data_IF_887498626577
#
_entry.id   IF_887498626577
#
_cell.length_a   1.000
_cell.length_b   1.000
_cell.length_c   1.000
_cell.angle_alpha   90.00
_cell.angle_beta   90.00
_cell.angle_gamma   90.00
#
_symmetry.space_group_name_H-M   'P 1'
#
loop_
_entity.id
_entity.type
_entity.pdbx_description
1 polymer ?
#
# COMPACT_ATOMS: atom_id res chain seq x y z
N UNK A 1 -2.82 -21.56 -3.31
CA UNK A 1 -1.51 -20.81 -2.82
C UNK A 1 -1.36 -19.75 -3.68
N UNK A 2 -1.92 -18.83 -3.85
CA UNK A 2 -1.49 -17.98 -4.81
C UNK A 2 -0.18 -16.59 -4.46
N UNK A 3 0.73 -17.11 -5.45
CA UNK A 3 1.77 -16.12 -5.36
C UNK A 3 1.73 -14.84 -5.09
N UNK A 4 1.74 -14.28 -3.87
CA UNK A 4 1.61 -12.67 -4.39
C UNK A 4 2.87 -11.93 -4.84
N UNK A 5 3.78 -12.59 -4.54
CA UNK A 5 5.43 -12.25 -5.37
C UNK A 5 5.28 -12.51 -7.41
N UNK A 6 4.35 -12.53 -8.00
CA UNK A 6 4.47 -12.72 -9.18
C UNK A 6 4.42 -10.92 -9.84
N UNK A 7 5.86 -11.14 -10.16
CA UNK A 7 6.66 -9.88 -10.72
C UNK A 7 5.43 -9.49 -12.14
N UNK A 8 4.62 -8.42 -12.12
CA UNK A 8 3.51 -7.85 -12.85
C UNK A 8 4.28 -7.95 -14.12
N UNK A 9 3.76 -8.34 -15.24
CA UNK A 9 3.69 -8.41 -16.70
C UNK A 9 3.74 -7.10 -16.95
N UNK A 10 5.11 -6.93 -18.14
CA UNK A 10 5.34 -5.68 -18.59
C UNK A 10 3.70 -4.57 -19.51
N UNK A 11 4.13 -3.36 -18.10
CA UNK A 11 2.77 -2.48 -18.57
C UNK A 11 1.19 -2.52 -17.89
N UNK A 12 1.47 -4.11 -17.03
CA UNK A 12 0.28 -3.48 -15.94
C UNK A 12 0.01 -3.61 -14.60
N UNK A 13 -0.13 -2.47 -13.78
CA UNK A 13 -0.36 -1.76 -12.73
C UNK A 13 0.48 -2.92 -11.97
N UNK A 14 1.48 -2.73 -10.77
CA UNK A 14 2.38 -3.50 -10.47
C UNK A 14 1.58 -4.50 -9.25
N UNK A 15 0.35 -4.29 -8.79
CA UNK A 15 -0.34 -5.31 -8.00
C UNK A 15 -1.86 -5.05 -8.23
N UNK A 16 -2.65 -5.48 -7.91
CA UNK A 16 -4.26 -6.12 -8.60
C UNK A 16 -4.84 -5.42 -7.45
N UNK A 17 -6.29 -5.09 -8.08
CA UNK A 17 -7.28 -3.79 -7.09
C UNK A 17 -7.17 -4.37 -5.92
N UNK A 18 -7.12 -5.81 -5.62
CA UNK A 18 -7.17 -6.75 -4.17
C UNK A 18 -6.39 -5.92 -2.77
N UNK A 19 -4.87 -5.75 -4.20
CA UNK A 19 -3.93 -5.36 -3.08
C UNK A 19 -4.19 -3.54 -2.44
N UNK A 20 -4.85 -2.58 -3.72
CA UNK A 20 -4.86 -1.41 -3.32
C UNK A 20 -6.33 -1.46 -2.04
N UNK A 21 -7.30 -2.60 -1.88
CA UNK A 21 -8.54 -2.46 -1.20
C UNK A 21 -7.84 -3.12 0.22
N UNK A 22 -7.11 -3.84 0.33
CA UNK A 22 -6.16 -4.51 1.33
C UNK A 22 -5.61 -3.34 2.44
N UNK A 23 -4.51 -2.71 1.38
CA UNK A 23 -3.96 -1.38 1.79
C UNK A 23 -4.70 -0.24 2.17
N UNK A 24 -5.70 -0.17 1.45
CA UNK A 24 -6.63 1.10 1.60
C UNK A 24 -7.28 0.76 3.32
N UNK A 25 -7.70 -0.22 3.52
CA UNK A 25 -8.66 -0.90 4.71
C UNK A 25 -7.89 -0.88 5.93
N UNK A 26 -6.54 -1.18 5.44
CA UNK A 26 -5.71 -1.19 6.71
C UNK A 26 -5.15 0.65 6.93
N UNK A 27 -4.49 0.92 6.05
CA UNK A 27 -4.50 2.63 6.65
C UNK A 27 -6.05 3.20 7.14
N UNK A 28 -7.31 2.85 6.61
CA UNK A 28 -8.16 3.46 7.17
C UNK A 28 -9.21 2.73 8.54
N UNK A 29 -8.19 1.41 8.53
CA UNK A 29 -8.30 1.52 10.57
C UNK A 29 -7.68 2.09 11.39
N UNK A 30 -6.28 2.38 11.15
CA UNK A 30 -5.57 3.04 11.72
C UNK A 30 -5.49 4.35 11.82
N UNK A 31 -6.41 5.14 10.24
CA UNK A 31 -5.97 6.91 9.83
C UNK A 31 -6.78 7.69 11.20
N UNK A 32 -7.44 6.67 12.12
CA UNK A 32 -8.34 7.51 13.54
C UNK A 32 -7.40 7.86 14.65
N UNK A 33 -6.18 6.69 14.89
CA UNK A 33 -5.49 6.74 15.71
C UNK A 33 -4.49 6.54 15.48
N UNK A 34 -3.64 6.94 14.57
CA UNK A 34 -1.91 6.53 13.82
C UNK A 34 -1.06 7.38 13.39
N UNK A 35 -0.26 8.08 13.29
CA UNK A 35 -0.06 9.15 12.72
C UNK A 35 0.71 8.18 11.14
N UNK A 36 0.42 9.00 9.96
CA UNK A 36 0.58 8.15 8.57
C UNK A 36 2.06 7.58 8.86
N UNK A 37 3.44 8.34 9.62
CA UNK A 37 4.65 7.82 9.84
C UNK A 37 4.99 6.63 9.92
N UNK A 38 3.76 6.25 11.33
CA UNK A 38 3.83 4.96 12.22
C UNK A 38 2.61 3.79 11.05
N UNK A 39 2.02 4.40 10.43
CA UNK A 39 0.81 3.42 8.87
C UNK A 39 1.99 3.22 8.70
N UNK A 40 3.14 3.76 7.60
CA UNK A 40 4.14 3.19 7.16
C UNK A 40 5.07 2.26 7.73
N UNK A 41 5.19 2.33 8.76
CA UNK A 41 6.24 1.22 9.38
C UNK A 41 5.57 0.19 9.49
N UNK A 42 3.65 0.04 10.15
CA UNK A 42 3.40 -1.06 9.96
C UNK A 42 2.71 -1.82 8.79
N UNK A 43 2.76 -1.12 7.75
CA UNK A 43 2.79 -1.28 6.30
C UNK A 43 4.16 -2.09 6.24
N UNK A 44 5.17 -1.31 6.21
CA UNK A 44 6.51 -2.41 5.86
C UNK A 44 6.60 -3.62 6.44
N UNK A 45 6.40 -3.45 8.13
CA UNK A 45 6.07 -4.50 9.23
C UNK A 45 5.06 -5.84 8.61
N UNK A 46 4.12 -5.19 7.96
CA UNK A 46 3.12 -7.01 7.63
C UNK A 46 3.66 -6.98 6.00
N UNK A 47 4.94 -6.69 5.59
CA UNK A 47 5.35 -7.02 4.47
C UNK A 47 4.85 -6.19 2.94
N UNK A 48 4.12 -5.44 3.19
CA UNK A 48 2.94 -4.20 2.00
C UNK A 48 4.65 -2.92 1.51
N UNK A 49 4.37 -3.48 0.15
CA UNK A 49 5.45 -2.84 -0.79
C UNK A 49 4.58 -1.81 -1.21
N UNK A 50 5.37 -0.46 -1.50
CA UNK A 50 4.25 0.64 -2.33
C UNK A 50 4.28 -0.03 -3.88
N UNK A 51 3.36 0.95 -4.65
CA UNK A 51 3.46 0.13 -5.97
C UNK A 51 4.43 0.36 -6.36
N UNK A 52 5.63 0.96 -6.40
CA UNK A 52 6.52 0.49 -7.27
C UNK A 52 7.81 -0.12 -6.19
N UNK A 53 7.53 -0.83 -5.71
CA UNK A 53 8.28 -2.43 -4.77
C UNK A 53 9.28 -1.35 -3.39
N UNK A 54 9.09 -0.04 -3.41
CA UNK A 54 9.33 0.87 -2.38
C UNK A 54 8.79 0.30 -1.02
N UNK A 55 9.80 0.21 0.30
CA UNK A 55 9.59 0.68 1.51
C UNK A 55 8.07 1.56 1.49
N UNK A 56 7.02 1.66 2.31
CA UNK A 56 5.80 2.87 2.55
C UNK A 56 6.31 3.96 3.29
N UNK A 57 6.67 5.19 3.24
CA UNK A 57 6.89 6.51 3.56
C UNK A 57 5.69 7.39 3.83
N UNK A 58 5.83 7.99 4.56
CA UNK A 58 4.96 9.22 5.02
C UNK A 58 4.29 9.60 3.55
N UNK A 59 4.92 9.97 2.61
CA UNK A 59 4.61 10.71 1.99
C UNK A 59 4.03 9.61 0.47
N UNK A 60 4.50 8.28 0.52
CA UNK A 60 4.18 7.65 0.40
C UNK A 60 2.55 7.18 0.63
N UNK A 61 2.21 7.26 1.51
CA UNK A 61 0.84 6.99 2.00
C UNK A 61 0.04 8.08 2.02
N UNK A 62 0.69 9.38 2.05
CA UNK A 62 0.16 10.44 1.61
C UNK A 62 -0.51 10.80 -0.01
N UNK A 63 0.47 10.27 -0.55
CA UNK A 63 -0.01 10.14 -2.08
C UNK A 63 -0.65 9.04 -2.28
N UNK A 64 -1.19 7.79 -1.77
CA UNK A 64 -1.91 6.52 -1.78
C UNK A 64 -3.28 7.34 -2.00
N UNK A 65 -3.49 7.69 -0.28
CA UNK A 65 -4.34 8.23 0.03
C UNK A 65 -5.17 9.74 -1.00
N UNK A 66 -4.33 10.21 -1.80
CA UNK A 66 -4.41 11.52 -2.53
C UNK A 66 -4.95 10.65 -3.66
N UNK A 67 -4.34 9.45 -4.62
CA UNK A 67 -4.69 8.86 -5.57
C UNK A 67 -6.14 8.55 -5.32
N UNK A 68 -6.68 8.13 -4.20
CA UNK A 68 -7.96 7.19 -4.33
C UNK A 68 -8.78 8.51 -4.24
N UNK A 69 -9.04 9.47 -4.62
CA UNK A 69 -9.89 11.17 -5.27
C UNK A 69 -10.21 10.79 -7.01
N UNK A 70 -9.76 10.08 -7.63
CA UNK A 70 -10.02 10.15 -8.78
C UNK A 70 -10.45 8.76 -9.45
#
# INVERSE_FOLDING_TARGET
>A
MGNQDAAPAFGKPRKTPDYYAAVTAFITSLRSTTPQRQIAGMLNGAGYRSPTGKPFNRATVANFLRKKSI
#
